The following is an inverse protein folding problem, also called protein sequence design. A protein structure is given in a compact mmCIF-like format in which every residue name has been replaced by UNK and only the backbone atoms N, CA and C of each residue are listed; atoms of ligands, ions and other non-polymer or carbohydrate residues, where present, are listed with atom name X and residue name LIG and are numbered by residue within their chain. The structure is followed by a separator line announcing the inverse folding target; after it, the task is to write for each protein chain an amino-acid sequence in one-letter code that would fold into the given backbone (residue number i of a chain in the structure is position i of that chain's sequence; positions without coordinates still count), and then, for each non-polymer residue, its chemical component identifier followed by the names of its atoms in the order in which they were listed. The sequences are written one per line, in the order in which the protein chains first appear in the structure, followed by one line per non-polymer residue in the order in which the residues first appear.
data_IF_000365218818
#
_entry.id   IF_000365218818
#
_cell.length_a   1.000
_cell.length_b   1.000
_cell.length_c   1.000
_cell.angle_alpha   90.00
_cell.angle_beta   90.00
_cell.angle_gamma   90.00
#
_symmetry.space_group_name_H-M   'P 1'
#
loop_
_entity.id
_entity.type
_entity.pdbx_description
1 polymer ?
#
# COMPACT_ATOMS: atom_id res chain seq x y z
N UNK A 1 -26.38 33.39 -28.58
CA UNK A 1 -26.27 32.05 -28.40
C UNK A 1 -26.86 31.86 -26.99
N UNK A 2 -28.18 31.57 -26.50
CA UNK A 2 -28.30 31.27 -25.14
C UNK A 2 -27.36 29.72 -24.87
N UNK A 3 -27.10 29.47 -23.71
CA UNK A 3 -26.75 28.30 -23.45
C UNK A 3 -27.91 27.65 -22.64
N UNK A 4 -27.94 25.89 -23.54
CA UNK A 4 -28.92 25.19 -23.28
C UNK A 4 -28.49 24.65 -21.98
N UNK A 5 -30.21 24.48 -21.41
CA UNK A 5 -29.80 23.80 -20.18
C UNK A 5 -29.93 22.27 -20.10
N UNK A 6 -28.25 21.95 -19.79
CA UNK A 6 -27.86 20.71 -19.41
C UNK A 6 -28.57 19.73 -18.73
N UNK A 7 -29.44 18.52 -19.25
CA UNK A 7 -29.96 17.77 -18.63
C UNK A 7 -28.72 16.52 -18.51
N UNK A 8 -28.38 16.20 -17.10
CA UNK A 8 -27.41 15.22 -17.08
C UNK A 8 -27.75 13.46 -17.35
N UNK A 9 -27.42 12.84 -17.89
CA UNK A 9 -28.04 11.69 -18.62
C UNK A 9 -27.26 10.75 -16.87
N UNK A 10 -28.68 10.18 -16.14
CA UNK A 10 -28.65 9.51 -15.52
C UNK A 10 -27.39 7.97 -15.41
N UNK A 11 -27.01 7.79 -16.94
CA UNK A 11 -25.77 6.68 -17.01
C UNK A 11 -24.96 7.04 -16.34
N UNK A 12 -24.45 8.41 -16.42
CA UNK A 12 -23.28 9.04 -15.81
C UNK A 12 -23.10 9.50 -14.67
N UNK A 13 -24.30 9.63 -13.82
CA UNK A 13 -23.96 9.58 -12.28
C UNK A 13 -23.63 8.32 -12.25
N UNK A 14 -24.84 7.24 -12.72
CA UNK A 14 -24.38 5.79 -12.24
C UNK A 14 -22.93 5.51 -12.04
N UNK A 15 -21.88 6.16 -13.41
CA UNK A 15 -20.40 5.53 -13.15
C UNK A 15 -19.33 6.46 -12.62
N UNK A 16 -19.79 7.48 -11.90
CA UNK A 16 -19.27 8.20 -10.97
C UNK A 16 -19.51 7.53 -9.53
N UNK A 17 -20.74 7.44 -9.37
CA UNK A 17 -21.04 6.79 -8.61
C UNK A 17 -20.45 5.51 -7.97
N UNK A 18 -20.22 4.57 -9.19
CA UNK A 18 -19.97 3.25 -8.97
C UNK A 18 -18.12 3.47 -8.85
N UNK A 19 -17.44 3.71 -9.51
CA UNK A 19 -15.99 4.35 -9.62
C UNK A 19 -15.50 4.82 -8.00
N UNK A 20 -16.76 5.69 -7.03
CA UNK A 20 -16.50 5.79 -5.54
C UNK A 20 -16.96 5.20 -4.71
N UNK A 21 -17.86 4.64 -4.86
CA UNK A 21 -18.38 3.15 -4.11
C UNK A 21 -17.88 2.04 -4.39
N UNK A 22 -16.74 1.84 -5.84
CA UNK A 22 -15.93 0.78 -5.34
C UNK A 22 -14.62 1.07 -4.97
N UNK A 23 -14.33 2.30 -4.72
CA UNK A 23 -13.06 2.96 -4.19
C UNK A 23 -13.55 2.97 -2.27
N UNK A 24 -14.60 3.20 -2.06
CA UNK A 24 -15.12 3.18 -0.92
C UNK A 24 -15.15 1.76 -0.14
N UNK A 25 -15.96 0.77 -1.17
CA UNK A 25 -16.09 -0.49 -0.95
C UNK A 25 -14.29 -1.60 -0.52
N UNK A 26 -13.30 -1.20 -1.88
CA UNK A 26 -11.56 -0.84 -1.59
C UNK A 26 -11.04 -0.90 -0.24
N UNK A 27 -11.78 0.41 0.29
CA UNK A 27 -11.06 1.35 1.61
C UNK A 27 -11.69 0.70 3.03
N UNK A 28 -12.84 0.19 2.58
CA UNK A 28 -14.08 -0.68 3.72
C UNK A 28 -13.13 -2.04 3.65
N UNK A 29 -12.77 -2.89 2.74
CA UNK A 29 -12.77 -4.50 2.64
C UNK A 29 -11.24 -3.91 3.09
N UNK A 30 -10.25 -3.40 3.15
CA UNK A 30 -8.72 -3.42 3.40
C UNK A 30 -8.64 -2.60 4.60
N UNK A 31 -9.57 -1.99 5.43
CA UNK A 31 -9.91 -0.97 6.10
C UNK A 31 -10.35 -1.62 7.54
N UNK A 32 -10.64 -3.14 8.02
CA UNK A 32 -11.15 -3.45 8.93
C UNK A 32 -9.63 -4.28 9.44
N UNK A 33 -8.90 -3.43 10.78
CA UNK A 33 -8.02 -3.47 11.99
C UNK A 33 -8.77 -3.25 13.03
N UNK A 34 -8.24 -3.69 14.24
CA UNK A 34 -9.66 -3.65 15.20
C UNK A 34 -9.70 -2.47 16.48
N UNK A 35 -9.16 -1.14 15.53
CA UNK A 35 -9.38 -0.11 16.83
C UNK A 35 -11.05 0.36 16.50
N UNK A 36 -11.62 0.30 16.92
CA UNK A 36 -12.93 1.24 16.57
C UNK A 36 -13.28 2.47 16.89
N UNK A 37 -12.82 3.48 15.48
CA UNK A 37 -13.31 4.70 15.98
C UNK A 37 -15.11 4.65 16.35
N UNK A 38 -15.50 5.39 17.17
CA UNK A 38 -16.82 5.66 17.86
C UNK A 38 -17.37 5.48 16.28
N UNK A 39 -18.67 4.61 16.22
CA UNK A 39 -19.48 4.63 14.81
C UNK A 39 -19.81 5.56 14.63
N UNK A 40 -20.51 7.22 15.18
CA UNK A 40 -20.52 8.11 14.51
C UNK A 40 -19.39 8.92 13.49
N UNK A 41 -18.00 8.73 14.41
CA UNK A 41 -17.55 9.16 13.32
C UNK A 41 -17.01 8.73 12.13
N UNK A 42 -17.10 7.14 12.20
CA UNK A 42 -16.41 6.50 10.83
C UNK A 42 -17.90 6.90 9.80
N UNK A 43 -18.81 6.93 10.04
CA UNK A 43 -20.37 7.55 9.41
C UNK A 43 -19.97 8.76 8.64
N UNK A 44 -19.52 9.85 10.04
CA UNK A 44 -19.46 11.39 9.12
C UNK A 44 -18.38 11.24 8.33
N UNK A 45 -17.00 10.38 8.24
CA UNK A 45 -15.93 10.23 7.40
C UNK A 45 -16.45 9.81 6.11
N UNK A 46 -17.19 8.70 6.20
CA UNK A 46 -17.53 8.02 5.06
C UNK A 46 -18.55 9.04 4.26
N UNK A 47 -19.71 9.59 4.77
CA UNK A 47 -20.02 10.65 4.56
C UNK A 47 -19.44 12.05 3.41
N UNK A 48 -18.61 12.65 4.28
CA UNK A 48 -17.56 13.40 3.97
C UNK A 48 -16.97 12.95 2.51
N UNK A 49 -16.26 11.77 2.31
CA UNK A 49 -15.48 11.53 1.83
C UNK A 49 -16.49 11.38 0.55
N UNK A 50 -17.88 10.47 0.39
CA UNK A 50 -18.80 10.25 -0.45
C UNK A 50 -19.14 11.71 -1.11
N UNK A 51 -19.27 12.66 -0.66
CA UNK A 51 -19.15 14.14 -0.88
C UNK A 51 -18.21 14.63 -1.35
N UNK A 52 -17.07 14.67 -1.27
CA UNK A 52 -15.85 14.66 -1.24
C UNK A 52 -15.71 14.39 -2.83
N UNK A 53 -15.91 12.83 -3.05
CA UNK A 53 -16.08 12.40 -4.59
C UNK A 53 -17.07 13.02 -5.21
N UNK A 54 -18.40 13.20 -4.60
CA UNK A 54 -19.12 13.42 -5.37
C UNK A 54 -19.19 15.14 -5.80
N UNK A 55 -18.56 15.72 -5.23
CA UNK A 55 -18.61 17.69 -5.68
C UNK A 55 -16.85 17.66 -6.56
N UNK A 56 -16.15 16.40 -6.05
CA UNK A 56 -14.52 16.35 -6.48
C UNK A 56 -14.71 15.91 -8.38
N UNK A 57 -15.52 14.56 -8.24
CA UNK A 57 -15.80 13.96 -9.74
C UNK A 57 -16.68 14.85 -10.70
N UNK A 58 -17.70 15.83 -10.26
CA UNK A 58 -18.55 16.50 -10.74
C UNK A 58 -17.66 17.89 -11.51
N UNK A 59 -16.72 18.34 -10.54
CA UNK A 59 -15.63 19.15 -11.27
C UNK A 59 -14.64 18.95 -11.61
N UNK A 60 -14.58 18.04 -11.87
CA UNK A 60 -13.24 16.79 -12.83
C UNK A 60 -13.70 16.57 -13.95
N UNK A 61 -14.99 16.15 -14.28
CA UNK A 61 -16.47 16.56 -15.01
C UNK A 61 -15.98 17.25 -16.03
N UNK A 62 -16.25 18.95 -15.33
CA UNK A 62 -16.67 20.28 -15.90
C UNK A 62 -15.22 20.24 -16.28
N UNK A 63 -14.13 20.24 -16.04
CA UNK A 63 -12.98 20.76 -16.19
C UNK A 63 -12.51 19.70 -17.59
N UNK A 64 -12.75 18.42 -17.59
CA UNK A 64 -12.37 17.51 -18.96
C UNK A 64 -13.18 18.22 -20.14
N UNK A 65 -14.53 17.89 -19.97
CA UNK A 65 -15.20 18.15 -20.99
C UNK A 65 -15.43 19.74 -21.25
N UNK A 66 -15.44 20.57 -20.56
CA UNK A 66 -15.44 21.86 -20.99
C UNK A 66 -14.05 22.40 -21.07
N UNK A 67 -12.82 22.41 -21.00
CA UNK A 67 -11.33 22.46 -21.53
C UNK A 67 -11.31 21.86 -22.63
N UNK A 68 -11.16 22.89 -23.40
CA UNK A 68 -10.51 22.57 -24.85
C UNK A 68 -8.76 22.12 -24.82
N UNK A 69 -8.06 22.75 -23.90
CA UNK A 69 -6.73 22.43 -23.26
C UNK A 69 -6.60 20.89 -22.80
N UNK A 70 -7.69 20.92 -22.05
CA UNK A 70 -7.41 19.03 -21.30
C UNK A 70 -7.70 17.80 -22.47
N UNK A 71 -9.27 18.83 -23.31
CA UNK A 71 -8.97 17.45 -24.55
C UNK A 71 -8.28 17.35 -25.49
N UNK A 72 -7.46 18.52 -25.75
CA UNK A 72 -5.93 18.54 -26.34
C UNK A 72 -4.79 17.77 -25.45
N UNK A 73 -4.74 17.88 -24.85
CA UNK A 73 -3.80 17.42 -23.88
C UNK A 73 -4.21 15.92 -23.29
N UNK A 74 -5.11 15.20 -22.97
CA UNK A 74 -5.54 14.27 -22.62
C UNK A 74 -5.25 13.36 -23.85
N UNK A 75 -5.37 12.98 -24.94
CA UNK A 75 -4.42 11.66 -25.57
C UNK A 75 -2.90 11.66 -25.68
N UNK A 76 -2.29 12.42 -25.54
CA UNK A 76 -0.96 12.88 -25.36
C UNK A 76 -0.59 12.05 -23.70
N UNK A 77 -1.20 12.73 -22.76
CA UNK A 77 -0.75 12.48 -21.42
C UNK A 77 -0.75 11.13 -21.08
N UNK A 78 -2.16 10.35 -21.32
CA UNK A 78 -2.06 9.02 -21.10
C UNK A 78 -1.18 7.86 -21.89
N UNK A 79 -0.56 8.26 -22.78
CA UNK A 79 0.66 7.12 -23.39
C UNK A 79 1.67 7.67 -22.87
N UNK A 80 1.95 8.78 -22.42
CA UNK A 80 2.93 9.38 -21.80
C UNK A 80 3.17 8.88 -20.13
N UNK A 81 1.62 8.82 -19.15
CA UNK A 81 1.46 8.54 -17.75
C UNK A 81 1.66 6.73 -17.92
N UNK A 82 1.22 6.46 -18.83
CA UNK A 82 1.01 4.89 -18.17
C UNK A 82 2.56 3.96 -18.36
N UNK A 83 3.92 4.39 -19.14
CA UNK A 83 5.03 4.20 -18.64
C UNK A 83 5.43 4.66 -17.34
N UNK A 84 5.28 5.52 -16.88
CA UNK A 84 5.51 6.17 -15.54
C UNK A 84 5.16 5.86 -14.58
N UNK A 85 4.21 4.95 -14.65
CA UNK A 85 2.82 4.73 -13.34
C UNK A 85 3.47 3.15 -13.72
N UNK A 86 3.81 2.63 -14.48
CA UNK A 86 4.32 1.46 -14.81
C UNK A 86 5.36 1.22 -13.99
N UNK A 87 6.60 2.10 -14.28
CA UNK A 87 7.78 1.82 -13.58
C UNK A 87 8.04 2.46 -12.30
N UNK A 88 6.97 3.80 -11.92
CA UNK A 88 7.16 3.82 -10.76
C UNK A 88 6.23 3.36 -9.58
N UNK A 89 4.96 2.79 -9.73
CA UNK A 89 4.32 1.79 -8.87
C UNK A 89 5.05 0.83 -7.27
N UNK A 90 6.04 -0.10 -9.01
CA UNK A 90 6.49 -1.32 -8.19
C UNK A 90 7.52 -0.65 -7.27
N UNK A 91 8.02 0.75 -7.74
CA UNK A 91 9.11 1.37 -6.79
C UNK A 91 8.61 1.70 -5.76
N UNK A 92 6.82 2.09 -5.61
CA UNK A 92 6.71 2.32 -4.41
C UNK A 92 6.27 1.31 -3.75
N UNK A 93 5.91 0.31 -4.43
CA UNK A 93 6.42 -1.24 -3.61
C UNK A 93 7.21 -1.67 -3.13
N UNK A 94 8.41 -1.27 -3.54
CA UNK A 94 9.72 -1.68 -2.83
C UNK A 94 10.46 -0.81 -1.37
N UNK A 95 9.49 0.16 -1.22
CA UNK A 95 9.24 1.52 -0.11
C UNK A 95 8.74 0.49 0.50
N UNK A 96 7.35 -0.19 0.21
CA UNK A 96 6.32 -0.70 1.30
C UNK A 96 7.09 -1.94 1.42
N UNK A 97 7.66 -2.38 1.01
CA UNK A 97 8.45 -4.16 1.63
C UNK A 97 9.41 -3.80 2.15
N UNK A 98 10.20 -2.26 1.79
CA UNK A 98 11.23 -1.71 2.78
C UNK A 98 11.01 -1.84 4.22
N UNK A 99 9.85 -1.12 4.20
CA UNK A 99 9.43 -0.38 5.74
C UNK A 99 8.52 -2.00 6.59
N UNK A 100 8.22 -2.89 5.65
CA UNK A 100 7.74 -4.18 6.55
C UNK A 100 8.94 -4.94 7.04
N UNK A 101 9.79 -5.16 6.04
CA UNK A 101 11.06 -5.79 6.56
C UNK A 101 11.88 -5.13 7.64
N UNK A 102 11.96 -3.85 7.40
CA UNK A 102 12.45 -3.05 8.46
C UNK A 102 11.89 -3.51 10.00
N UNK A 103 10.85 -3.66 10.43
CA UNK A 103 10.25 -3.76 11.31
C UNK A 103 10.69 -5.15 12.04
N UNK A 104 10.76 -6.41 10.91
CA UNK A 104 11.88 -7.49 11.13
C UNK A 104 13.12 -7.02 11.91
N UNK A 105 13.87 -6.11 10.86
CA UNK A 105 15.07 -5.96 11.04
C UNK A 105 15.95 -6.51 10.40
N UNK A 106 15.63 -6.74 9.06
CA UNK A 106 16.07 -7.72 8.20
C UNK A 106 16.19 -6.17 6.78
N UNK A 107 17.35 -6.69 6.17
CA UNK A 107 17.50 -5.79 5.50
C UNK A 107 17.28 -5.70 4.15
N UNK A 108 16.45 -5.06 3.29
CA UNK A 108 15.81 -4.77 1.90
C UNK A 108 16.30 -5.78 0.98
N UNK A 109 17.02 -6.15 0.79
CA UNK A 109 17.91 -7.08 -0.16
C UNK A 109 17.98 -7.99 0.66
N UNK A 110 16.82 -8.62 1.41
CA UNK A 110 17.15 -10.11 1.86
C UNK A 110 16.20 -11.18 1.44
N UNK A 111 15.11 -10.77 0.58
CA UNK A 111 14.19 -11.74 -0.01
C UNK A 111 14.07 -11.17 -1.52
N UNK A 112 13.81 -12.45 -2.23
CA UNK A 112 14.03 -12.50 -3.83
C UNK A 112 12.02 -11.88 -3.97
N UNK A 113 11.95 -10.69 -4.28
CA UNK A 113 10.49 -10.43 -4.85
C UNK A 113 10.58 -10.26 -6.14
N UNK A 114 9.73 -10.78 -6.66
CA UNK A 114 8.81 -10.91 -8.04
C UNK A 114 8.46 -9.21 -8.50
N UNK A 115 8.36 -8.98 -9.64
CA UNK A 115 8.13 -7.31 -10.13
C UNK A 115 6.48 -7.72 -9.92
N UNK A 116 6.07 -8.70 -10.01
CA UNK A 116 4.49 -8.07 -10.29
C UNK A 116 4.02 -8.39 -8.23
N UNK A 117 4.82 -8.55 -7.01
CA UNK A 117 4.31 -8.64 -6.18
C UNK A 117 4.52 -6.88 -5.52
N UNK A 118 5.91 -6.43 -5.86
CA UNK A 118 6.40 -4.79 -6.05
C UNK A 118 5.28 -4.32 -6.52
N UNK A 119 4.33 -4.25 -7.80
CA UNK A 119 3.70 -4.35 -8.57
C UNK A 119 2.14 -4.23 -7.17
N UNK A 120 1.70 -5.35 -6.93
CA UNK A 120 0.34 -5.24 -5.93
C UNK A 120 0.88 -4.67 -4.59
N UNK A 121 1.92 -4.55 -4.50
CA UNK A 121 2.25 -3.70 -3.06
C UNK A 121 2.03 -1.94 -2.92
N UNK A 122 3.04 -1.75 -4.74
CA UNK A 122 2.55 -0.14 -4.96
C UNK A 122 1.41 0.02 -5.29
N UNK A 123 0.48 -0.30 -5.77
CA UNK A 123 -0.67 -0.19 -6.42
C UNK A 123 -1.45 0.59 -5.87
N UNK A 124 -2.08 0.35 -4.24
CA UNK A 124 -2.46 0.75 -3.07
C UNK A 124 -2.36 2.10 -2.85
N UNK A 125 -0.98 2.24 -2.72
CA UNK A 125 -0.71 3.76 -1.85
C UNK A 125 -0.98 4.16 -3.45
N UNK A 126 0.06 4.01 -4.61
CA UNK A 126 -0.57 4.72 -5.70
C UNK A 126 -2.01 5.15 -5.79
N UNK A 127 -2.91 4.20 -5.78
CA UNK A 127 -4.38 4.78 -6.07
C UNK A 127 -5.00 5.64 -4.67
N UNK A 128 -4.27 5.24 -3.77
CA UNK A 128 -4.68 6.39 -2.91
C UNK A 128 -4.15 8.03 -3.25
N UNK A 129 -2.80 7.65 -3.49
CA UNK A 129 -2.45 9.51 -4.22
C UNK A 129 -3.22 10.18 -5.57
N UNK A 130 -3.52 9.46 -6.12
CA UNK A 130 -4.26 9.83 -7.36
C UNK A 130 -5.31 9.62 -6.75
N UNK A 131 -6.19 8.96 -6.03
CA UNK A 131 -7.58 9.30 -5.73
C UNK A 131 -7.45 10.76 -4.62
N UNK A 132 -6.59 11.37 -3.97
CA UNK A 132 -6.44 12.36 -3.47
C UNK A 132 -6.16 13.53 -4.52
N UNK A 133 -5.04 13.35 -5.23
CA UNK A 133 -4.66 14.03 -6.37
C UNK A 133 -5.90 14.92 -7.02
N UNK A 134 -6.92 14.06 -7.48
CA UNK A 134 -8.41 14.26 -8.28
C UNK A 134 -9.40 14.84 -7.53
N UNK A 135 -9.48 14.45 -6.47
CA UNK A 135 -10.52 14.85 -5.14
C UNK A 135 -9.75 16.51 -5.30
N UNK A 136 -8.96 17.13 -4.40
CA UNK A 136 -7.99 18.41 -4.73
C UNK A 136 -8.30 19.29 -5.95
N UNK A 137 -7.82 18.51 -7.25
CA UNK A 137 -8.09 18.88 -8.34
C UNK A 137 -10.00 19.15 -8.76
N UNK A 138 -10.66 18.30 -8.54
CA UNK A 138 -12.13 18.34 -8.59
C UNK A 138 -12.78 19.35 -7.56
N UNK A 139 -12.21 19.96 -6.17
CA UNK A 139 -12.34 20.60 -5.41
C UNK A 139 -12.21 22.54 -6.05
N UNK A 140 -11.08 22.01 -6.76
CA UNK A 140 -10.27 23.57 -6.99
C UNK A 140 -11.04 23.76 -8.36
N UNK A 141 -11.90 22.50 -9.90
CA UNK A 141 -12.69 23.13 -10.25
C UNK A 141 -13.85 23.52 -10.18
N UNK A 142 -14.82 23.12 -8.86
CA UNK A 142 -15.46 23.59 -8.15
C UNK A 142 -15.53 25.20 -7.71
N UNK A 143 -14.01 25.67 -7.32
CA UNK A 143 -14.09 26.71 -6.37
C UNK A 143 -13.94 27.53 -7.51
N UNK A 144 -13.33 26.95 -8.97
CA UNK A 144 -13.04 28.36 -9.54
C UNK A 144 -14.67 28.55 -10.79
N UNK A 145 -15.44 27.74 -10.47
CA UNK A 145 -16.87 27.74 -11.19
C UNK A 145 -17.14 28.35 -10.13
N UNK A 146 -17.64 28.65 -9.09
CA UNK A 146 -18.26 29.26 -8.09
C UNK A 146 -17.97 30.98 -8.14
N UNK A 147 -16.56 30.45 -8.32
CA UNK A 147 -16.04 32.29 -7.67
C UNK A 147 -15.83 32.64 -9.57
N UNK A 148 -15.93 32.45 -10.32
CA UNK A 148 -15.20 32.67 -11.54
C UNK A 148 -15.91 33.92 -11.98
N UNK A 149 -16.87 34.50 -11.33
CA UNK A 149 -17.72 35.88 -11.49
C UNK A 149 -16.78 36.69 -10.82
N UNK A 150 -15.89 36.49 -9.94
CA UNK A 150 -15.13 37.72 -9.05
C UNK A 150 -13.66 37.51 -9.52
N UNK A 151 -13.65 37.70 -10.82
CA UNK A 151 -12.16 37.58 -11.75
C UNK A 151 -10.87 37.31 -11.65
N UNK A 152 -11.16 36.41 -10.64
CA UNK A 152 -9.90 35.07 -10.57
C UNK A 152 -9.45 35.07 -12.00
N UNK A 153 -8.00 34.39 -11.97
CA UNK A 153 -7.91 34.08 -13.52
C UNK A 153 -8.03 32.40 -12.85
N UNK A 154 -8.02 31.41 -14.20
CA UNK A 154 -7.94 30.37 -14.18
C UNK A 154 -6.94 29.49 -13.53
N UNK A 155 -5.94 29.93 -14.35
CA UNK A 155 -4.48 29.40 -14.54
C UNK A 155 -3.97 29.45 -12.52
N UNK A 156 -4.46 30.79 -12.05
CA UNK A 156 -4.15 30.96 -10.01
C UNK A 156 -5.19 29.63 -9.56
N UNK A 157 -6.27 29.53 -9.82
CA UNK A 157 -6.78 28.38 -9.48
C UNK A 157 -6.62 26.79 -9.64
N UNK A 158 -6.01 26.68 -10.83
CA UNK A 158 -5.27 25.71 -10.94
C UNK A 158 -4.49 25.21 -10.97
N UNK A 159 -3.17 25.97 -10.65
CA UNK A 159 -1.85 26.00 -10.64
C UNK A 159 -1.86 25.54 -8.60
N UNK A 160 -2.93 26.51 -7.78
CA UNK A 160 -3.13 26.10 -6.29
C UNK A 160 -3.85 24.78 -6.29
N UNK A 161 -4.40 24.30 -6.97
CA UNK A 161 -5.41 22.87 -6.93
C UNK A 161 -4.73 21.80 -7.46
N UNK A 162 -3.71 22.09 -7.93
CA UNK A 162 -1.92 21.44 -8.41
C UNK A 162 -1.55 20.71 -7.35
N UNK A 163 -1.07 22.46 -6.22
CA UNK A 163 0.17 22.19 -5.51
C UNK A 163 -0.37 21.46 -4.42
N UNK A 164 -2.02 21.82 -4.18
CA UNK A 164 -2.99 20.76 -2.45
C UNK A 164 -3.24 19.51 -3.18
N UNK A 165 -3.02 19.30 -4.66
CA UNK A 165 -3.48 17.87 -4.86
C UNK A 165 -2.36 17.21 -5.22
N UNK A 166 -0.82 17.45 -5.40
CA UNK A 166 0.24 17.02 -4.64
C UNK A 166 0.52 16.88 -3.08
N UNK A 167 -0.04 17.50 -3.03
CA UNK A 167 0.19 17.81 -0.96
C UNK A 167 -1.00 16.83 -0.53
N UNK A 168 -1.97 16.77 -0.92
CA UNK A 168 -2.48 15.37 -0.83
C UNK A 168 -2.67 14.15 -1.26
N UNK A 169 -2.09 13.96 -2.02
CA UNK A 169 -1.62 12.74 -2.61
C UNK A 169 -0.23 12.34 -1.93
N UNK A 170 0.84 13.05 -1.51
CA UNK A 170 1.47 12.72 -0.69
C UNK A 170 1.26 12.05 0.76
N UNK A 171 0.94 12.99 1.27
CA UNK A 171 0.37 12.18 2.95
C UNK A 171 -0.55 11.27 2.91
N UNK A 172 -1.65 11.12 1.76
CA UNK A 172 -2.79 9.83 1.40
C UNK A 172 -1.29 8.58 1.08
N UNK A 173 -0.36 8.48 0.21
CA UNK A 173 0.72 7.87 -0.13
C UNK A 173 1.57 7.64 1.41
N UNK A 174 1.78 8.55 2.53
CA UNK A 174 2.56 8.26 3.31
C UNK A 174 1.00 7.38 4.68
N UNK A 175 0.47 7.56 4.77
CA UNK A 175 -1.02 6.93 5.02
C UNK A 175 -1.34 5.73 4.98
N UNK A 176 -1.09 5.45 3.32
CA UNK A 176 -1.19 4.12 3.11
C UNK A 176 0.46 3.45 3.48
N UNK A 177 1.23 3.91 3.30
CA UNK A 177 2.26 3.14 3.71
C UNK A 177 2.40 3.39 5.32
N UNK A 178 2.23 3.55 5.93
CA UNK A 178 1.45 3.65 7.27
C UNK A 178 1.39 2.25 7.81
N UNK A 179 0.24 1.61 6.85
CA UNK A 179 -0.53 0.41 7.14
C UNK A 179 0.29 -0.44 6.81
N UNK A 180 1.38 -0.47 6.05
CA UNK A 180 2.47 -1.54 6.52
C UNK A 180 3.28 -1.76 7.96
N UNK A 181 3.09 -0.73 8.05
CA UNK A 181 3.81 -0.94 9.70
C UNK A 181 2.85 -1.05 10.13
N UNK A 182 1.42 -1.04 10.25
CA UNK A 182 0.50 -1.60 11.42
C UNK A 182 0.47 -3.15 10.93
N UNK A 183 0.33 -3.63 9.73
CA UNK A 183 0.06 -4.56 9.15
C UNK A 183 1.43 -5.55 9.87
N UNK A 184 3.03 -4.72 9.65
CA UNK A 184 4.01 -5.87 10.26
C UNK A 184 3.92 -6.10 11.65
N UNK A 185 3.82 -4.47 12.37
CA UNK A 185 3.59 -5.11 14.05
C UNK A 185 2.52 -6.17 14.56
N UNK A 186 1.54 -6.47 13.42
CA UNK A 186 0.21 -7.51 13.53
C UNK A 186 0.99 -8.72 13.56
N UNK A 187 2.02 -8.51 12.01
CA UNK A 187 2.62 -10.22 12.26
C UNK A 187 3.41 -10.26 12.54
N UNK A 188 4.23 -9.56 13.42
CA UNK A 188 5.46 -9.35 14.13
C UNK A 188 4.83 -10.64 15.63
N UNK A 189 3.53 -9.99 15.80
CA UNK A 189 2.87 -10.61 17.22
C UNK A 189 2.29 -11.68 17.00
N UNK A 190 1.82 -12.20 15.68
CA UNK A 190 1.88 -13.37 15.25
C UNK A 190 2.86 -14.75 14.85
N UNK A 191 3.59 -14.36 14.75
CA UNK A 191 5.06 -14.88 14.61
C UNK A 191 5.53 -15.07 16.39
N UNK A 192 5.58 -13.76 16.86
CA UNK A 192 5.89 -14.42 18.22
C UNK A 192 5.30 -14.81 18.64
N UNK A 193 3.85 -15.17 18.78
CA UNK A 193 2.77 -16.48 19.28
C UNK A 193 3.05 -17.31 18.43
N UNK A 194 3.76 -17.88 17.94
CA UNK A 194 3.92 -19.03 16.83
C UNK A 194 3.13 -19.24 16.22
N UNK A 195 2.45 -18.47 15.45
CA UNK A 195 1.19 -18.50 14.09
C UNK A 195 1.83 -17.79 12.72
N UNK A 196 1.53 -18.44 12.08
CA UNK A 196 2.09 -18.02 10.29
C UNK A 196 1.21 -17.04 10.09
N UNK A 197 1.65 -15.86 9.80
CA UNK A 197 0.72 -14.41 9.06
C UNK A 197 0.63 -15.30 8.12
N UNK A 198 -0.56 -14.48 7.25
CA UNK A 198 -1.05 -14.29 5.75
C UNK A 198 0.19 -13.97 4.94
N UNK A 199 0.11 -14.40 3.63
CA UNK A 199 1.02 -13.11 2.58
C UNK A 199 0.42 -11.87 2.47
N UNK A 200 2.14 -11.49 2.40
CA UNK A 200 1.94 -10.25 2.45
C UNK A 200 2.58 -9.34 1.19
N UNK A 201 1.92 -9.76 -0.16
CA UNK A 201 2.42 -9.14 -1.40
C UNK A 201 3.54 -9.80 -1.32
N UNK A 202 3.65 -11.31 -1.67
CA UNK A 202 4.61 -12.20 -1.65
C UNK A 202 5.48 -12.76 -1.01
N UNK A 203 5.69 -11.83 0.14
CA UNK A 203 6.06 -12.25 0.76
C UNK A 203 5.35 -13.37 2.31
N UNK A 204 5.74 -14.01 1.64
CA UNK A 204 5.34 -15.68 2.89
C UNK A 204 6.36 -15.64 4.02
N UNK A 205 6.00 -15.80 5.53
CA UNK A 205 6.77 -16.03 6.47
C UNK A 205 6.70 -17.49 6.76
N UNK A 206 7.71 -18.25 6.73
CA UNK A 206 7.73 -20.04 7.27
C UNK A 206 8.69 -19.88 8.90
N UNK A 207 8.25 -20.92 9.26
CA UNK A 207 8.78 -21.41 10.45
C UNK A 207 9.92 -22.94 10.05
N UNK A 208 10.78 -22.71 10.49
CA UNK A 208 12.12 -23.77 9.84
C UNK A 208 12.81 -23.47 11.61
N UNK A 209 13.52 -24.43 11.62
CA UNK A 209 14.39 -25.51 12.38
C UNK A 209 15.38 -25.81 11.56
N UNK A 210 16.50 -24.75 12.51
CA UNK A 210 18.32 -24.72 12.03
C UNK A 210 18.56 -25.68 12.52
N UNK A 211 19.60 -26.57 12.08
CA UNK A 211 20.81 -27.84 12.54
C UNK A 211 22.21 -27.45 11.78
N UNK A 212 23.02 -26.60 12.50
CA UNK A 212 24.03 -25.91 11.92
C UNK A 212 24.88 -26.78 11.49
N UNK A 213 25.29 -26.87 10.66
CA UNK A 213 26.48 -28.09 9.76
C UNK A 213 28.20 -28.16 10.64
N UNK A 214 28.80 -27.02 11.08
CA UNK A 214 29.44 -26.87 12.15
C UNK A 214 29.21 -26.47 13.44
N UNK A 215 29.86 -26.85 14.63
CA UNK A 215 30.12 -25.98 15.68
C UNK A 215 30.19 -24.40 16.01
N UNK A 216 30.65 -23.73 15.13
CA UNK A 216 30.75 -22.54 14.70
C UNK A 216 30.35 -22.16 13.72
N UNK A 217 29.22 -21.94 12.94
CA UNK A 217 28.99 -21.25 12.09
C UNK A 217 28.98 -19.91 11.85
N UNK A 218 29.48 -19.37 10.69
CA UNK A 218 29.39 -17.77 10.62
C UNK A 218 28.09 -17.56 10.22
N UNK A 219 27.86 -16.64 11.43
CA UNK A 219 26.31 -15.88 11.41
C UNK A 219 26.47 -14.54 11.60
N UNK A 220 25.46 -13.88 10.67
CA UNK A 220 25.14 -12.54 10.97
C UNK A 220 24.43 -12.31 11.93
N UNK A 221 24.90 -11.89 13.13
CA UNK A 221 23.82 -11.42 14.30
C UNK A 221 23.61 -12.61 15.38
N UNK A 222 22.60 -12.21 16.09
CA UNK A 222 22.64 -13.25 17.51
C UNK A 222 22.80 -14.87 16.85
N UNK A 223 23.63 -15.66 17.77
CA UNK A 223 23.27 -16.95 17.56
C UNK A 223 22.23 -17.74 17.71
N UNK A 224 22.41 -18.46 16.22
CA UNK A 224 20.96 -19.00 16.18
C UNK A 224 20.27 -20.21 17.30
N UNK A 225 18.93 -20.13 18.16
CA UNK A 225 18.80 -21.47 18.47
C UNK A 225 18.75 -22.80 18.04
N UNK A 226 19.17 -23.45 18.77
CA UNK A 226 19.14 -25.15 18.00
C UNK A 226 18.03 -25.40 18.63
N UNK A 227 17.26 -24.97 19.17
CA UNK A 227 15.86 -26.12 19.85
C UNK A 227 14.30 -25.26 19.86
N UNK A 228 14.53 -23.70 19.00
CA UNK A 228 13.16 -23.61 18.41
C UNK A 228 13.17 -22.91 17.54
N UNK A 229 11.83 -22.67 16.91
CA UNK A 229 11.80 -22.68 15.70
C UNK A 229 12.13 -21.05 15.16
N UNK A 230 12.43 -20.85 14.23
CA UNK A 230 12.73 -18.79 13.70
C UNK A 230 11.69 -18.94 12.43
N UNK A 231 11.31 -17.58 11.92
CA UNK A 231 10.48 -17.33 11.29
C UNK A 231 11.67 -17.11 9.78
N UNK A 232 11.54 -17.33 8.76
CA UNK A 232 11.80 -17.20 7.26
C UNK A 232 11.13 -16.58 6.57
N UNK A 233 11.39 -15.34 5.16
CA UNK A 233 11.32 -14.61 4.86
C UNK A 233 11.39 -15.56 3.24
N UNK A 234 12.07 -16.42 3.19
CA UNK A 234 12.41 -17.24 1.97
C UNK A 234 14.24 -17.20 2.05
N UNK A 235 14.93 -17.79 1.05
CA UNK A 235 15.75 -17.46 1.10
C UNK A 235 16.26 -16.40 -0.18
N UNK A 236 17.37 -15.62 -0.12
CA UNK A 236 17.75 -15.04 -1.28
C UNK A 236 19.80 -15.27 -1.72
N UNK A 237 19.54 -15.59 -2.76
CA UNK A 237 20.64 -16.36 -3.27
C UNK A 237 21.44 -17.08 -2.67
N UNK A 238 22.42 -16.54 -1.92
CA UNK A 238 23.23 -18.10 -1.06
C UNK A 238 23.03 -17.68 0.26
N UNK A 239 22.20 -16.39 1.15
CA UNK A 239 21.96 -16.39 2.63
C UNK A 239 19.90 -16.73 2.54
N UNK A 240 20.00 -17.01 3.87
CA UNK A 240 18.56 -16.76 4.32
C UNK A 240 18.49 -16.22 5.82
N UNK A 241 17.54 -15.35 5.34
CA UNK A 241 17.16 -14.78 6.74
C UNK A 241 16.13 -14.90 7.63
N UNK A 242 16.45 -14.96 8.86
CA UNK A 242 16.39 -15.31 9.69
C UNK A 242 15.16 -14.36 11.02
N UNK A 243 14.53 -14.86 11.77
CA UNK A 243 13.79 -13.61 12.69
C UNK A 243 13.37 -14.69 14.23
N UNK A 244 14.20 -14.53 15.16
CA UNK A 244 13.83 -15.08 16.09
C UNK A 244 12.51 -14.52 17.26
N UNK A 245 11.74 -14.99 17.23
CA UNK A 245 10.33 -14.67 17.69
C UNK A 245 10.62 -14.63 19.30
N UNK A 246 11.69 -15.05 19.73
CA UNK A 246 11.73 -14.55 21.45
C UNK A 246 12.67 -13.63 21.62
N UNK A 247 13.55 -13.38 20.86
CA UNK A 247 14.61 -12.31 21.05
C UNK A 247 14.62 -11.09 20.24
N UNK A 248 13.09 -11.34 19.27
CA UNK A 248 12.65 -10.60 18.43
C UNK A 248 14.00 -9.65 17.40
N UNK A 249 14.87 -10.27 17.29
CA UNK A 249 16.36 -10.13 16.36
C UNK A 249 15.90 -10.69 15.48
N UNK A 250 16.77 -10.02 13.98
CA UNK A 250 16.88 -10.84 12.63
C UNK A 250 18.42 -11.57 12.93
N UNK A 251 18.59 -12.60 12.36
CA UNK A 251 19.92 -12.86 12.03
C UNK A 251 19.51 -13.71 10.59
N UNK A 252 20.88 -13.50 10.11
CA UNK A 252 21.78 -14.21 8.23
C UNK A 252 22.61 -15.09 8.16
N UNK A 253 22.56 -16.23 7.57
CA UNK A 253 23.41 -17.45 7.83
C UNK A 253 23.26 -17.94 6.30
N UNK A 254 24.36 -18.30 5.75
CA UNK A 254 24.48 -18.92 3.97
C UNK A 254 23.67 -20.23 4.30
N UNK A 255 23.36 -20.44 3.38
CA UNK A 255 22.53 -21.68 3.05
C UNK A 255 22.99 -23.39 3.41
N UNK A 256 24.67 -23.11 3.08
CA UNK A 256 25.23 -23.76 2.98
C UNK A 256 25.82 -24.78 4.52
N UNK A 257 25.83 -23.38 5.04
CA UNK A 257 26.08 -23.84 6.69
C UNK A 257 25.33 -24.55 7.91
N UNK A 258 24.11 -24.05 7.35
CA UNK A 258 23.06 -25.08 7.93
C UNK A 258 21.95 -25.88 7.07
N UNK A 259 21.34 -26.94 8.03
CA UNK A 259 20.16 -27.35 6.99
C UNK A 259 19.22 -27.38 7.58
N UNK A 260 18.02 -26.62 7.04
CA UNK A 260 16.53 -25.97 7.13
C UNK A 260 16.09 -27.01 7.66
N UNK A 261 14.98 -27.12 8.48
CA UNK A 261 13.69 -28.13 8.31
C UNK A 261 12.73 -27.71 8.34
N UNK A 262 11.76 -27.75 7.63
CA UNK A 262 10.29 -27.02 8.21
C UNK A 262 9.97 -27.38 9.72
N UNK A 263 9.39 -26.56 10.36
CA UNK A 263 8.96 -26.57 11.12
C UNK A 263 7.57 -27.58 11.67
N UNK A 264 7.53 -28.42 12.60
CA UNK A 264 5.81 -28.62 12.49
C UNK A 264 5.00 -28.19 13.43
N UNK A 265 3.60 -28.10 13.21
CA UNK A 265 2.36 -27.80 13.91
C UNK A 265 1.81 -28.35 14.84
N UNK A 266 2.16 -28.49 15.82
CA UNK A 266 1.06 -29.13 16.82
C UNK A 266 0.49 -27.94 17.65
N UNK A 267 -0.82 -28.51 17.90
CA UNK A 267 -1.75 -27.38 18.85
C UNK A 267 -1.74 -26.03 18.01
N UNK A 268 -1.86 -25.94 17.05
CA UNK A 268 -1.47 -24.08 16.11
C UNK A 268 -0.25 -23.67 16.55
N UNK A 269 1.16 -24.60 17.08
CA UNK A 269 2.30 -23.54 17.68
C UNK A 269 3.38 -24.16 16.31
N UNK A 270 4.29 -23.66 16.07
CA UNK A 270 5.49 -24.31 15.44
C UNK A 270 6.58 -25.16 16.66
N UNK A 271 6.82 -26.09 16.55
CA UNK A 271 7.96 -26.92 17.17
C UNK A 271 9.08 -27.27 15.81
N UNK A 272 10.23 -27.45 16.70
CA UNK A 272 11.14 -28.25 16.02
C UNK A 272 11.05 -29.89 16.65
N UNK A 273 11.47 -30.87 15.50
CA UNK A 273 11.47 -31.96 15.42
C UNK A 273 12.84 -32.52 16.75
N UNK A 274 12.66 -33.01 17.35
CA UNK A 274 14.23 -32.97 18.48
C UNK A 274 15.03 -33.78 17.04
N UNK A 275 16.03 -33.67 17.27
CA UNK A 275 17.25 -34.45 16.24
C UNK A 275 17.61 -35.46 17.29
N UNK A 276 16.82 -36.75 16.90
CA UNK A 276 17.38 -38.43 17.28
C UNK A 276 18.82 -38.59 16.89
#
# INVERSE_FOLDING_TARGET
MAPRPYRPSLLLLAIGGAAGAGLGAVIHRFGAAPEKPGLPLAVCLAVALVLAYAVGGWGLRHAVLYSAAVRLALPWTIPLAVPVLLAGVPRIGGVVHSKYLSHFGLPDDTVTTDWWDLLGAGVFPAMCALAGFLLIMGTAGFIHRAYARAGTRFADTMQVGIAFGCLAALLLTVVAVGRADARAAADQRALAAGRTPDDFHGLESHFVCIHPTSRTPPVYGPLPPATRPVATFGPQGDRISLWDPRTERALSMRLEDASFVPARFEHGRAGCPQAR
#
